data_IF_267548271207
#
_entry.id   IF_267548271207
#
_cell.length_a   1.000
_cell.length_b   1.000
_cell.length_c   1.000
_cell.angle_alpha   90.00
_cell.angle_beta   90.00
_cell.angle_gamma   90.00
#
_symmetry.space_group_name_H-M   'P 1'
#
loop_
_entity.id
_entity.type
_entity.pdbx_description
1 polymer ?
#
# COMPACT_ATOMS: atom_id res chain seq x y z
N UNK A 1 -24.09 -1.18 3.68
CA UNK A 1 -23.65 -1.67 2.86
C UNK A 1 -21.88 -2.21 3.57
N UNK A 2 -21.61 -2.87 3.96
CA UNK A 2 -20.58 -3.45 5.12
C UNK A 2 -20.01 -4.78 4.47
N UNK A 3 -18.75 -4.51 4.93
CA UNK A 3 -18.10 -5.56 5.07
C UNK A 3 -17.38 -6.37 5.67
N UNK A 4 -16.85 -7.51 5.65
CA UNK A 4 -15.87 -8.15 7.05
C UNK A 4 -14.80 -7.71 7.02
N UNK A 5 -14.01 -7.95 5.68
CA UNK A 5 -12.41 -7.20 5.17
C UNK A 5 -12.71 -6.32 3.53
N UNK A 6 -11.68 -5.30 3.63
CA UNK A 6 -11.52 -4.70 2.30
C UNK A 6 -10.31 -4.89 1.97
N UNK A 7 -9.49 -5.75 2.43
CA UNK A 7 -8.08 -6.21 1.54
C UNK A 7 -7.74 -7.74 2.01
N UNK A 8 -6.74 -8.11 1.06
CA UNK A 8 -6.33 -9.45 1.46
C UNK A 8 -5.60 -9.72 -0.01
N UNK A 9 -5.23 -11.22 0.46
CA UNK A 9 -4.65 -11.83 -0.64
C UNK A 9 -5.40 -12.85 -1.45
N UNK A 10 -4.81 -12.89 -2.98
CA UNK A 10 -5.50 -14.14 -3.77
C UNK A 10 -5.67 -15.40 -3.07
N UNK A 11 -7.02 -16.29 -3.06
CA UNK A 11 -7.89 -16.03 -3.50
C UNK A 11 -8.75 -15.17 -2.28
N UNK A 12 -9.00 -13.83 -2.61
CA UNK A 12 -9.35 -13.00 -1.22
C UNK A 12 -11.10 -13.53 -1.46
N UNK A 13 -11.74 -13.99 -0.63
CA UNK A 13 -13.16 -14.37 -0.10
C UNK A 13 -13.76 -13.15 0.86
N UNK A 14 -14.49 -12.36 0.45
CA UNK A 14 -15.53 -11.20 1.03
C UNK A 14 -16.75 -11.48 1.67
N UNK A 15 -17.23 -11.53 2.56
CA UNK A 15 -18.54 -11.55 3.13
C UNK A 15 -19.22 -9.69 3.38
N UNK A 16 -20.00 -10.07 2.22
CA UNK A 16 -20.85 -8.53 2.04
C UNK A 16 -21.92 -8.85 2.88
N UNK A 17 -22.69 -7.42 3.44
CA UNK A 17 -24.19 -7.50 4.02
C UNK A 17 -24.61 -6.18 3.78
N UNK A 18 -25.86 -6.16 3.10
CA UNK A 18 -26.94 -5.27 2.89
C UNK A 18 -27.51 -4.33 4.13
N UNK A 19 -27.85 -3.21 4.38
CA UNK A 19 -28.66 -2.10 5.25
C UNK A 19 -29.59 -1.83 4.59
N UNK A 20 -30.47 -1.26 4.90
CA UNK A 20 -31.40 -0.28 4.75
C UNK A 20 -32.38 -0.25 5.66
N UNK A 21 -33.21 1.42 5.64
CA UNK A 21 -34.31 1.97 6.55
C UNK A 21 -35.75 1.71 5.93
N UNK A 22 -35.69 1.20 4.27
CA UNK A 22 -36.82 1.02 4.22
C UNK A 22 -36.93 -0.38 4.24
N UNK A 23 -38.61 -1.18 4.36
CA UNK A 23 -38.24 -2.93 3.99
C UNK A 23 -37.66 -3.41 2.45
N UNK A 24 -36.61 -4.17 2.16
CA UNK A 24 -36.43 -4.19 1.07
C UNK A 24 -36.86 -5.31 0.08
N UNK A 25 -37.22 -5.70 -1.25
CA UNK A 25 -37.97 -6.62 -1.73
C UNK A 25 -36.85 -7.61 -2.20
N UNK A 26 -35.15 -7.28 -2.45
CA UNK A 26 -34.33 -7.44 -3.42
C UNK A 26 -33.14 -6.48 -3.05
N UNK A 27 -31.98 -7.50 -3.06
CA UNK A 27 -31.17 -7.12 -2.71
C UNK A 27 -30.05 -7.06 -4.37
N UNK A 28 -29.25 -6.47 -5.06
CA UNK A 28 -28.43 -7.09 -6.49
C UNK A 28 -26.90 -6.51 -5.82
N UNK A 29 -26.34 -7.16 -5.70
CA UNK A 29 -24.73 -6.80 -5.78
C UNK A 29 -24.04 -6.79 -6.85
N UNK A 30 -22.69 -5.81 -7.35
CA UNK A 30 -21.45 -5.74 -8.22
C UNK A 30 -20.50 -6.14 -7.90
N UNK A 31 -19.38 -6.76 -7.82
CA UNK A 31 -18.29 -6.86 -6.92
C UNK A 31 -17.33 -6.01 -7.15
N UNK A 32 -17.04 -5.41 -8.97
CA UNK A 32 -16.34 -4.68 -9.78
C UNK A 32 -15.16 -5.63 -10.73
N UNK A 33 -15.27 -6.88 -10.20
CA UNK A 33 -14.57 -7.87 -10.90
C UNK A 33 -15.35 -8.44 -12.22
N UNK A 34 -16.73 -8.20 -12.42
CA UNK A 34 -17.67 -8.53 -13.48
C UNK A 34 -18.60 -9.43 -13.31
N UNK A 35 -18.07 -10.07 -11.78
CA UNK A 35 -19.12 -11.03 -10.99
C UNK A 35 -20.79 -9.98 -10.26
N UNK A 36 -21.14 -10.63 -10.45
CA UNK A 36 -22.10 -10.13 -9.74
C UNK A 36 -23.58 -11.22 -8.72
N UNK A 37 -24.25 -10.75 -7.58
CA UNK A 37 -25.37 -12.00 -6.83
C UNK A 37 -25.97 -11.26 -5.96
N UNK A 38 -27.22 -12.38 -5.67
CA UNK A 38 -28.28 -11.60 -5.34
C UNK A 38 -28.30 -12.02 -3.87
N UNK A 39 -28.89 -11.41 -3.27
CA UNK A 39 -29.25 -11.43 -1.34
C UNK A 39 -28.62 -10.23 -0.96
N UNK A 40 -29.14 -10.52 0.43
CA UNK A 40 -28.90 -9.30 1.28
C UNK A 40 -27.83 -9.45 2.03
N UNK A 41 -27.03 -10.59 2.52
CA UNK A 41 -25.95 -11.43 2.86
C UNK A 41 -25.56 -12.06 1.82
N UNK A 42 -24.05 -11.78 1.26
CA UNK A 42 -23.70 -12.90 0.03
C UNK A 42 -22.18 -12.82 0.36
N UNK A 43 -20.90 -14.10 0.22
CA UNK A 43 -19.87 -13.97 -0.23
C UNK A 43 -19.44 -13.87 -1.65
N UNK A 44 -18.32 -13.29 -1.83
CA UNK A 44 -17.68 -13.12 -3.44
C UNK A 44 -16.08 -13.72 -3.34
N UNK A 45 -15.73 -14.83 -3.83
CA UNK A 45 -14.45 -14.45 -4.11
C UNK A 45 -13.81 -13.86 -5.51
N UNK A 46 -13.05 -13.21 -5.05
CA UNK A 46 -11.87 -12.43 -6.04
C UNK A 46 -10.63 -12.94 -6.20
N UNK A 47 -10.63 -13.59 -7.71
CA UNK A 47 -9.69 -14.64 -7.94
C UNK A 47 -8.32 -13.72 -8.79
N UNK A 48 -9.01 -12.62 -9.08
CA UNK A 48 -7.90 -11.48 -9.66
C UNK A 48 -7.26 -9.96 -8.56
N UNK A 49 -6.44 -9.75 -9.02
CA UNK A 49 -5.78 -8.56 -8.61
C UNK A 49 -6.37 -7.27 -8.61
N UNK A 50 -6.63 -6.32 -7.89
CA UNK A 50 -7.21 -4.73 -8.51
C UNK A 50 -8.11 -4.35 -7.15
N UNK A 51 -8.10 -3.16 -7.11
CA UNK A 51 -8.71 -2.21 -6.53
C UNK A 51 -10.53 -2.49 -7.61
N UNK A 52 -11.46 -2.45 -6.72
CA UNK A 52 -12.68 -3.06 -7.39
C UNK A 52 -13.50 -2.08 -6.56
N UNK A 53 -14.61 -1.44 -7.72
CA UNK A 53 -15.45 -0.54 -7.22
C UNK A 53 -16.73 -1.92 -6.69
N UNK A 54 -17.65 -1.39 -5.05
CA UNK A 54 -18.67 -2.80 -5.21
C UNK A 54 -19.81 -2.08 -5.18
N UNK A 55 -20.82 -2.21 -6.30
CA UNK A 55 -22.31 -1.65 -6.10
C UNK A 55 -23.27 -3.01 -4.92
N UNK A 56 -24.09 -2.29 -4.65
CA UNK A 56 -25.67 -2.79 -4.08
C UNK A 56 -26.71 -2.23 -5.05
N UNK A 57 -28.01 -2.53 -5.54
CA UNK A 57 -28.84 -2.52 -5.73
C UNK A 57 -29.78 -2.66 -4.64
N UNK A 58 -30.38 -1.84 -3.89
CA UNK A 58 -31.92 -2.20 -3.20
C UNK A 58 -33.30 -2.01 -4.01
N UNK A 59 -34.11 -3.16 -4.07
CA UNK A 59 -34.85 -2.86 -4.69
C UNK A 59 -36.25 -2.70 -3.72
N UNK A 60 -37.34 -2.19 -3.65
CA UNK A 60 -38.38 -1.95 -2.55
C UNK A 60 -39.58 -1.38 -3.25
N UNK A 61 -40.63 -2.27 -3.46
CA UNK A 61 -41.66 -1.77 -4.80
C UNK A 61 -40.88 -2.00 -5.67
N UNK A 62 -41.71 -0.70 -6.60
CA UNK A 62 -41.09 -0.57 -7.93
C UNK A 62 -39.92 0.65 -7.36
N UNK A 63 -39.22 1.16 -6.27
CA UNK A 63 -38.01 1.98 -6.00
C UNK A 63 -36.93 1.19 -6.09
N UNK A 64 -36.23 1.17 -6.81
CA UNK A 64 -34.41 0.77 -7.49
C UNK A 64 -33.37 2.20 -6.20
N UNK A 65 -32.80 1.38 -5.15
CA UNK A 65 -31.67 2.29 -4.51
C UNK A 65 -30.84 1.79 -4.84
N UNK A 66 -29.91 2.47 -5.76
CA UNK A 66 -28.31 2.33 -5.76
C UNK A 66 -27.09 2.84 -4.83
N UNK A 67 -25.83 1.55 -4.66
CA UNK A 67 -25.14 2.59 -3.53
C UNK A 67 -23.71 1.81 -4.39
N UNK A 68 -22.70 2.95 -4.44
CA UNK A 68 -21.78 2.19 -5.10
C UNK A 68 -20.44 2.69 -4.43
N UNK A 69 -19.58 1.77 -4.00
CA UNK A 69 -18.17 2.18 -3.05
C UNK A 69 -16.80 2.34 -3.95
N UNK A 70 -16.32 3.28 -4.55
CA UNK A 70 -15.46 2.84 -5.36
C UNK A 70 -14.36 2.60 -4.74
N UNK A 71 -13.31 1.92 -5.67
CA UNK A 71 -11.80 0.98 -4.96
C UNK A 71 -12.10 0.61 -3.62
N UNK A 72 -13.11 -0.39 -3.61
CA UNK A 72 -13.94 -0.23 -2.04
C UNK A 72 -12.92 -1.89 -1.17
N UNK A 73 -12.93 -2.84 -2.38
CA UNK A 73 -12.26 -3.93 -2.26
C UNK A 73 -10.39 -3.84 -2.43
N UNK A 74 -9.76 -4.26 -2.51
CA UNK A 74 -7.96 -4.13 -2.77
C UNK A 74 -7.54 -5.46 -2.53
N UNK A 75 -7.66 -6.19 -3.63
CA UNK A 75 -7.06 -7.92 -3.87
C UNK A 75 -5.59 -7.36 -4.16
N UNK A 76 -4.39 -8.49 -3.44
CA UNK A 76 -3.63 -7.81 -2.98
C UNK A 76 -2.78 -9.13 -3.87
N UNK A 77 -1.64 -8.97 -4.37
CA UNK A 77 -0.95 -10.11 -5.34
C UNK A 77 0.91 -9.98 -4.98
N UNK A 78 1.65 -8.69 -5.11
CA UNK A 78 2.79 -8.80 -5.12
C UNK A 78 3.28 -7.58 -3.66
N UNK A 79 4.28 -8.44 -3.08
CA UNK A 79 4.90 -7.68 -2.13
C UNK A 79 6.22 -7.44 -2.31
N UNK A 80 6.88 -6.43 -2.22
CA UNK A 80 8.69 -6.15 -1.90
C UNK A 80 8.99 -5.62 0.08
N UNK A 81 9.76 -6.77 -0.24
CA UNK A 81 9.87 -6.44 1.91
C UNK A 81 11.43 -6.33 1.79
N UNK A 82 12.08 -5.57 2.37
CA UNK A 82 13.45 -5.87 3.19
C UNK A 82 13.51 -5.46 4.83
N UNK A 83 14.31 -7.14 5.22
CA UNK A 83 14.01 -7.30 6.86
C UNK A 83 14.90 -5.93 7.13
N UNK A 84 14.82 -5.50 8.34
CA UNK A 84 15.91 -4.82 8.56
C UNK A 84 16.58 -5.45 9.52
N UNK A 85 17.62 -5.25 8.92
CA UNK A 85 19.08 -5.66 9.06
C UNK A 85 20.12 -4.94 10.50
N UNK A 86 19.95 -5.39 11.44
CA UNK A 86 20.96 -5.06 12.46
C UNK A 86 22.32 -5.37 11.94
N UNK A 87 23.14 -4.04 12.04
CA UNK A 87 24.43 -4.31 11.63
C UNK A 87 25.18 -3.83 12.71
N UNK A 88 25.71 -4.82 13.11
CA UNK A 88 26.65 -4.80 14.52
C UNK A 88 28.60 -5.30 14.17
N UNK A 89 29.32 -4.91 14.29
CA UNK A 89 31.04 -4.11 13.50
C UNK A 89 31.62 -5.35 13.61
N UNK A 90 32.30 -5.69 12.00
CA UNK A 90 32.42 -4.67 11.42
C UNK A 90 32.76 -4.82 9.64
N UNK A 91 33.03 -3.93 8.85
CA UNK A 91 32.92 -3.93 7.82
C UNK A 91 31.79 -3.26 6.78
N UNK A 92 30.81 -4.47 6.91
CA UNK A 92 29.55 -4.05 5.19
C UNK A 92 28.58 -4.69 5.87
N UNK A 93 27.48 -3.95 5.82
CA UNK A 93 25.97 -4.48 5.65
C UNK A 93 25.57 -5.08 4.03
N UNK A 94 24.81 -6.15 4.30
CA UNK A 94 24.31 -6.46 3.16
C UNK A 94 22.86 -6.88 3.39
N UNK A 95 21.70 -6.24 2.79
CA UNK A 95 20.26 -6.49 2.55
C UNK A 95 19.61 -6.65 1.61
N UNK A 96 19.07 -8.09 1.89
CA UNK A 96 18.08 -8.60 0.85
C UNK A 96 17.01 -8.20 0.72
N UNK A 97 16.60 -7.80 -0.61
CA UNK A 97 15.42 -7.43 -1.06
C UNK A 97 14.33 -8.69 -1.96
N UNK A 98 13.06 -9.04 -1.26
CA UNK A 98 12.59 -10.43 -1.43
C UNK A 98 11.59 -9.84 -2.00
N UNK A 99 10.99 -9.86 -3.18
CA UNK A 99 10.14 -10.06 -3.96
C UNK A 99 8.86 -11.45 -4.03
N UNK A 100 7.73 -10.80 -3.82
CA UNK A 100 6.31 -12.14 -4.12
C UNK A 100 6.33 -11.11 -5.32
N UNK A 101 5.84 -11.92 -6.64
CA UNK A 101 4.94 -11.79 -7.82
C UNK A 101 4.22 -12.62 -8.38
N UNK A 102 2.84 -12.33 -8.51
CA UNK A 102 1.86 -13.75 -8.84
C UNK A 102 2.09 -13.51 -10.90
N UNK A 103 2.43 -12.64 -10.87
CA UNK A 103 3.04 -12.82 -12.93
C UNK A 103 4.53 -12.47 -13.36
N UNK A 104 4.66 -13.05 -14.60
CA UNK A 104 5.86 -12.41 -14.84
C UNK A 104 6.31 -11.04 -15.03
N UNK A 105 7.56 -10.66 -14.64
CA UNK A 105 8.02 -9.75 -14.86
C UNK A 105 9.21 -9.03 -15.50
N UNK A 106 9.69 -8.13 -16.20
CA UNK A 106 10.70 -8.07 -17.01
C UNK A 106 11.44 -7.01 -16.51
N UNK A 107 11.06 -5.82 -15.64
CA UNK A 107 11.62 -4.82 -15.16
C UNK A 107 11.23 -4.52 -13.47
N UNK A 108 12.22 -4.30 -12.57
CA UNK A 108 11.83 -3.83 -11.14
C UNK A 108 12.58 -2.60 -11.04
N UNK A 109 11.74 -1.21 -10.55
CA UNK A 109 12.36 -0.22 -10.04
C UNK A 109 12.71 0.12 -8.66
N UNK A 110 13.64 -0.28 -7.94
CA UNK A 110 13.56 -0.14 -6.24
C UNK A 110 13.86 0.54 -5.40
N UNK A 111 12.94 2.06 -5.45
CA UNK A 111 13.86 3.38 -4.62
C UNK A 111 13.66 2.26 -3.34
N UNK A 112 15.26 2.76 -2.19
CA UNK A 112 15.65 3.22 -1.06
C UNK A 112 16.30 3.85 -0.11
N UNK A 113 15.58 3.90 1.02
CA UNK A 113 16.00 4.96 1.86
C UNK A 113 17.33 4.32 2.84
N UNK A 114 18.15 5.04 3.31
CA UNK A 114 19.36 4.50 4.47
C UNK A 114 19.44 5.14 5.36
N UNK A 115 18.38 5.78 6.26
CA UNK A 115 18.70 6.75 7.12
C UNK A 115 18.68 5.99 8.48
N UNK A 116 19.62 6.69 9.73
CA UNK A 116 19.76 6.35 10.78
C UNK A 116 21.01 6.83 11.06
N UNK A 117 21.80 6.48 12.47
CA UNK A 117 22.57 7.21 13.20
C UNK A 117 24.24 6.70 12.93
N UNK A 118 24.20 5.40 12.21
CA UNK A 118 25.67 5.23 11.50
C UNK A 118 25.66 5.37 10.20
N UNK A 119 27.11 5.91 9.78
CA UNK A 119 27.64 6.54 8.77
C UNK A 119 28.14 5.48 7.23
N UNK A 120 26.08 5.19 7.18
CA UNK A 120 26.14 3.73 6.51
C UNK A 120 26.71 4.65 4.71
N UNK A 121 27.09 3.90 3.92
CA UNK A 121 27.55 4.58 2.45
C UNK A 121 27.60 3.46 1.24
N UNK A 122 26.12 4.13 0.30
CA UNK A 122 26.16 2.87 -0.60
C UNK A 122 27.18 2.27 -1.05
N UNK A 123 27.91 1.19 -1.71
CA UNK A 123 28.42 0.20 -2.11
C UNK A 123 28.27 -0.42 -3.47
N UNK A 124 27.50 -1.24 -3.80
CA UNK A 124 27.11 -2.25 -4.43
C UNK A 124 25.52 -2.83 -4.75
N UNK A 125 25.43 -3.27 -5.56
CA UNK A 125 24.13 -4.35 -5.74
C UNK A 125 24.69 -5.40 -6.10
N UNK A 126 23.63 -6.19 -6.04
CA UNK A 126 24.31 -7.84 -6.84
C UNK A 126 22.59 -8.85 -7.14
N UNK A 127 22.53 -9.35 -8.12
CA UNK A 127 21.73 -10.60 -8.12
C UNK A 127 21.84 -12.01 -8.68
N UNK A 128 23.55 -11.93 -7.75
CA UNK A 128 23.91 -12.89 -8.05
C UNK A 128 22.94 -14.33 -7.18
N UNK A 129 22.95 -15.27 -7.20
CA UNK A 129 21.61 -16.14 -6.35
C UNK A 129 20.39 -15.74 -6.23
N UNK A 130 20.01 -14.47 -7.31
CA UNK A 130 18.78 -13.83 -6.73
C UNK A 130 17.66 -14.48 -7.87
N UNK A 131 16.43 -14.36 -8.21
CA UNK A 131 15.40 -14.69 -8.98
C UNK A 131 15.78 -13.88 -10.15
N UNK A 132 16.09 -12.78 -10.04
CA UNK A 132 16.52 -12.00 -11.52
C UNK A 132 18.25 -12.19 -11.62
N UNK A 133 19.07 -13.23 -11.60
CA UNK A 133 20.34 -13.50 -11.83
C UNK A 133 20.37 -13.59 -13.36
N UNK A 134 19.20 -13.81 -14.42
CA UNK A 134 18.74 -13.72 -15.42
C UNK A 134 19.19 -12.27 -15.81
N UNK A 135 18.92 -11.37 -15.28
CA UNK A 135 18.14 -10.15 -15.93
C UNK A 135 19.43 -9.65 -16.22
N UNK A 136 19.87 -9.06 -17.03
CA UNK A 136 20.85 -8.73 -17.96
C UNK A 136 21.12 -7.01 -17.92
N UNK A 137 20.40 -5.92 -17.25
CA UNK A 137 20.71 -4.93 -17.14
C UNK A 137 20.25 -4.27 -15.54
N UNK A 138 21.67 -4.56 -14.47
CA UNK A 138 21.14 -3.93 -13.33
C UNK A 138 21.99 -2.35 -13.41
N UNK A 139 21.36 -1.60 -12.91
CA UNK A 139 21.50 0.16 -13.14
C UNK A 139 21.07 0.41 -11.55
N UNK A 140 22.30 1.16 -11.13
CA UNK A 140 21.71 2.26 -9.70
C UNK A 140 21.15 3.84 -10.65
N UNK A 141 19.98 3.86 -11.08
CA UNK A 141 19.33 5.02 -11.62
C UNK A 141 19.56 6.19 -11.28
N UNK A 142 19.25 6.67 -10.23
CA UNK A 142 19.67 7.38 -8.84
C UNK A 142 20.42 7.33 -7.47
N UNK A 143 21.22 8.11 -7.35
CA UNK A 143 22.14 7.83 -6.20
C UNK A 143 22.05 9.60 -5.44
N UNK A 144 21.64 9.75 -4.31
CA UNK A 144 21.76 10.86 -3.41
C UNK A 144 22.40 10.36 -2.21
N UNK A 145 23.88 10.83 -1.96
CA UNK A 145 24.47 10.31 -0.79
C UNK A 145 24.26 10.80 0.44
N UNK A 146 23.85 12.22 0.17
CA UNK A 146 23.94 13.26 1.32
C UNK A 146 22.37 13.35 1.68
N UNK A 147 21.37 12.32 1.18
CA UNK A 147 20.13 12.24 1.53
C UNK A 147 19.50 10.85 2.18
N UNK A 148 20.39 10.23 1.48
CA UNK A 148 21.08 8.21 1.91
C UNK A 148 19.41 8.13 1.20
N UNK A 149 19.82 8.06 -0.15
CA UNK A 149 18.47 7.90 -1.17
C UNK A 149 19.25 7.14 -2.41
N UNK A 150 19.03 5.83 -2.88
CA UNK A 150 19.05 5.24 -4.04
C UNK A 150 17.85 4.68 -4.73
N UNK A 151 17.79 4.73 -6.28
CA UNK A 151 17.01 4.21 -6.80
C UNK A 151 17.74 2.99 -7.80
N UNK A 152 17.61 1.61 -7.77
CA UNK A 152 18.23 0.51 -8.54
C UNK A 152 17.08 0.01 -8.99
N UNK A 153 17.42 -0.09 -10.49
CA UNK A 153 16.61 -0.39 -11.64
C UNK A 153 17.09 -2.08 -12.30
N UNK A 154 16.35 -3.03 -12.61
CA UNK A 154 16.59 -4.55 -12.88
C UNK A 154 16.10 -4.71 -13.82
N UNK A 155 16.48 -4.97 -14.66
CA UNK A 155 15.71 -4.99 -15.89
C UNK A 155 16.00 -5.80 -17.31
N UNK A 156 15.21 -6.92 -17.56
CA UNK A 156 15.68 -7.92 -19.00
C UNK A 156 15.49 -6.80 -20.23
N UNK A 157 16.62 -6.96 -20.94
CA UNK A 157 16.75 -6.19 -22.55
C UNK A 157 16.49 -7.37 -23.23
N UNK A 158 15.32 -6.61 -24.44
CA UNK A 158 14.44 -7.42 -24.93
C UNK A 158 15.16 -7.91 -26.26
N UNK A 159 16.66 -8.12 -26.40
CA UNK A 159 17.76 -8.06 -27.03
C UNK A 159 18.21 -9.47 -26.34
N UNK A 160 18.22 -9.63 -25.20
CA UNK A 160 18.96 -10.86 -24.39
C UNK A 160 17.71 -12.08 -24.17
N UNK A 161 18.54 -13.25 -24.70
CA UNK A 161 17.55 -14.59 -24.32
C UNK A 161 16.88 -14.70 -23.29
N UNK A 162 16.74 -14.26 -22.38
CA UNK A 162 16.74 -14.50 -20.41
C UNK A 162 14.78 -14.30 -20.76
N UNK A 163 14.63 -14.90 -19.66
CA UNK A 163 12.97 -14.97 -19.77
C UNK A 163 12.42 -14.16 -18.95
N UNK A 164 11.44 -14.06 -18.78
CA UNK A 164 11.00 -12.86 -17.66
C UNK A 164 11.10 -13.40 -16.56
N UNK A 165 11.27 -12.32 -15.32
CA UNK A 165 10.74 -12.92 -14.34
C UNK A 165 9.70 -13.84 -13.65
N UNK A 166 9.79 -15.01 -13.85
CA UNK A 166 8.76 -16.02 -13.62
C UNK A 166 7.63 -15.62 -12.02
N UNK A 167 6.72 -15.81 -11.95
CA UNK A 167 5.76 -15.72 -10.62
C UNK A 167 6.64 -16.61 -9.71
N UNK A 168 6.28 -16.26 -8.41
CA UNK A 168 7.13 -16.82 -7.45
C UNK A 168 7.72 -15.57 -5.91
N UNK A 169 7.63 -15.86 -5.19
CA UNK A 169 8.82 -15.68 -3.94
C UNK A 169 9.96 -15.74 -4.04
N UNK A 170 10.82 -14.57 -3.49
CA UNK A 170 12.35 -15.10 -3.15
C UNK A 170 13.23 -13.58 -3.50
N UNK A 171 14.09 -13.94 -3.15
CA UNK A 171 15.14 -12.62 -3.38
C UNK A 171 15.59 -11.95 -4.63
N UNK A 172 15.14 -10.81 -4.62
CA UNK A 172 15.56 -9.95 -6.28
C UNK A 172 16.32 -9.17 -6.51
N UNK A 173 17.07 -8.59 -5.43
CA UNK A 173 18.21 -8.02 -4.88
C UNK A 173 18.81 -8.42 -3.91
N UNK A 174 20.35 -7.87 -4.21
CA UNK A 174 21.16 -7.71 -2.79
C UNK A 174 21.84 -5.83 -2.85
N UNK A 175 21.67 -6.00 -1.86
CA UNK A 175 22.26 -3.81 -1.39
C UNK A 175 23.50 -4.48 -0.72
N UNK A 176 24.64 -3.87 -0.97
CA UNK A 176 25.60 -3.81 -0.30
C UNK A 176 26.35 -2.20 0.54
N UNK A 177 26.51 -2.25 1.59
CA UNK A 177 26.81 -0.70 2.36
C UNK A 177 28.18 -0.61 2.90
N UNK A 178 29.04 0.21 3.19
CA UNK A 178 30.29 -0.14 3.94
C UNK A 178 29.43 0.86 5.15
N UNK A 179 30.55 0.53 6.25
CA UNK A 179 29.80 1.83 7.50
C UNK A 179 31.49 2.54 7.82
N UNK A 180 31.68 4.17 7.90
CA UNK A 180 32.78 4.20 7.11
C UNK A 180 33.80 5.10 8.93
N UNK A 181 32.27 4.77 9.92
CA UNK A 181 33.07 4.71 11.13
C UNK A 181 31.93 3.77 12.05
N UNK A 182 31.85 2.70 12.19
CA UNK A 182 31.32 1.53 13.34
C UNK A 182 31.32 2.04 14.42
N UNK A 183 30.20 2.50 14.99
CA UNK A 183 29.77 2.92 16.53
C UNK A 183 28.97 1.55 17.46
N UNK A 184 29.74 1.26 18.37
CA UNK A 184 29.03 -0.19 18.90
C UNK A 184 27.44 0.28 19.49
N UNK A 185 26.57 -0.87 19.10
CA UNK A 185 24.85 -0.21 19.96
C UNK A 185 24.40 0.76 19.02
N UNK A 186 24.88 1.43 18.10
CA UNK A 186 24.02 1.86 17.06
C UNK A 186 23.05 1.08 15.74
N UNK A 187 22.14 1.36 14.90
CA UNK A 187 21.28 0.54 14.34
C UNK A 187 21.29 1.65 12.80
N UNK A 188 21.15 1.53 11.92
CA UNK A 188 20.35 1.90 10.95
C UNK A 188 19.29 0.92 10.18
N UNK A 189 18.17 1.54 10.17
CA UNK A 189 16.67 1.06 9.55
C UNK A 189 17.38 1.14 7.82
N UNK A 190 17.62 0.03 7.24
CA UNK A 190 17.69 0.28 5.42
C UNK A 190 16.30 0.33 5.14
N UNK A 191 15.24 0.99 4.16
CA UNK A 191 13.98 1.45 4.27
C UNK A 191 13.73 1.56 2.87
N UNK A 192 13.27 0.41 2.07
CA UNK A 192 12.80 0.47 0.36
C UNK A 192 11.43 1.41 0.47
N UNK A 193 11.58 2.37 -0.76
CA UNK A 193 10.41 3.45 -0.56
C UNK A 193 10.54 4.67 0.57
N UNK A 194 11.28 4.87 0.92
CA UNK A 194 11.14 5.33 2.18
C UNK A 194 10.97 6.97 2.14
N UNK A 195 11.87 7.11 0.17
CA UNK A 195 11.82 8.68 -0.22
C UNK A 195 11.46 8.96 -1.41
N UNK A 196 10.66 7.74 -1.71
CA UNK A 196 10.11 8.20 -3.38
C UNK A 196 8.78 9.02 -3.38
N UNK A 197 8.61 9.93 -4.11
CA UNK A 197 7.40 9.93 -4.83
C UNK A 197 6.47 8.99 -5.27
N UNK A 198 7.36 8.18 -5.98
CA UNK A 198 6.95 6.94 -6.76
C UNK A 198 7.24 5.48 -5.85
N UNK A 199 5.68 4.46 -6.09
CA UNK A 199 6.07 3.55 -5.28
C UNK A 199 7.01 2.75 -5.93
N UNK A 200 7.68 1.50 -5.72
CA UNK A 200 8.39 0.48 -6.33
C UNK A 200 7.53 0.13 -7.87
N UNK A 201 8.45 0.45 -9.02
CA UNK A 201 7.47 0.04 -10.12
C UNK A 201 8.06 -1.40 -10.62
N UNK A 202 7.14 -2.64 -11.00
CA UNK A 202 7.08 -3.77 -11.43
C UNK A 202 6.63 -3.58 -13.16
N UNK A 203 7.28 -3.85 -13.90
CA UNK A 203 6.66 -4.01 -15.41
C UNK A 203 6.66 -5.58 -15.74
N UNK A 204 5.79 -6.09 -16.40
CA UNK A 204 5.89 -7.08 -17.07
C UNK A 204 5.56 -7.43 -18.51
N UNK A 205 5.04 -8.24 -19.55
CA UNK A 205 4.74 -7.99 -20.90
C UNK A 205 3.49 -7.33 -20.80
N UNK A 206 2.82 -8.30 -19.98
CA UNK A 206 1.09 -8.19 -19.86
C UNK A 206 0.57 -7.35 -18.91
N UNK A 207 1.42 -6.06 -18.21
CA UNK A 207 1.11 -5.24 -17.47
C UNK A 207 2.18 -4.34 -16.81
N UNK A 208 1.50 -3.30 -16.66
CA UNK A 208 2.39 -2.32 -16.11
C UNK A 208 1.60 -1.89 -14.61
N UNK A 209 2.31 -2.47 -13.36
CA UNK A 209 2.01 -2.41 -11.95
C UNK A 209 2.66 -1.78 -11.22
N UNK A 210 2.29 -1.64 -10.06
CA UNK A 210 2.74 -0.44 -9.03
C UNK A 210 2.93 -1.90 -7.78
N UNK A 211 3.87 -2.28 -7.17
CA UNK A 211 3.90 -2.84 -6.04
C UNK A 211 3.50 -2.22 -4.88
N UNK A 212 2.88 -2.77 -3.82
CA UNK A 212 3.02 -1.92 -2.63
C UNK A 212 4.39 -2.31 -1.31
N UNK A 213 5.35 -1.34 -1.53
CA UNK A 213 6.04 -1.99 -0.23
C UNK A 213 5.28 -1.86 1.05
N UNK A 214 5.87 -3.07 1.76
CA UNK A 214 5.16 -2.75 3.53
C UNK A 214 6.39 -3.23 4.10
N UNK A 215 7.18 -1.83 4.62
CA UNK A 215 7.47 -2.05 6.17
C UNK A 215 6.86 -2.35 7.09
N UNK A 216 6.60 -3.08 7.41
CA UNK A 216 5.49 -3.84 8.21
C UNK A 216 4.20 -3.94 8.07
N UNK A 217 3.95 -3.86 7.19
CA UNK A 217 2.21 -3.78 7.36
C UNK A 217 1.87 -2.76 6.13
N UNK A 218 0.67 -2.88 5.14
CA UNK A 218 -0.38 -2.13 4.53
C UNK A 218 -0.56 -0.64 5.04
N UNK A 219 -0.23 0.64 4.57
CA UNK A 219 -1.11 1.27 5.43
C UNK A 219 -2.45 1.79 4.27
N UNK A 220 -3.56 1.30 4.59
CA UNK A 220 -4.77 1.59 4.21
C UNK A 220 -5.29 3.14 4.92
N UNK A 221 -5.71 4.11 3.82
CA UNK A 221 -6.42 5.45 4.37
C UNK A 221 -7.21 4.87 5.83
N UNK A 222 -6.45 5.36 6.53
CA UNK A 222 -7.36 5.54 8.10
C UNK A 222 -8.47 6.66 8.21
N UNK A 223 -9.56 6.16 8.89
CA UNK A 223 -10.20 7.22 9.49
C UNK A 223 -9.77 7.71 10.47
N UNK A 224 -9.74 9.36 9.54
CA UNK A 224 -9.04 10.30 11.37
C UNK A 224 -7.57 11.06 10.01
N UNK A 225 -7.28 9.56 9.34
CA UNK A 225 -5.92 10.58 9.02
C UNK A 225 -6.16 11.10 7.51
N UNK A 226 -6.92 12.20 7.98
CA UNK A 226 -7.40 13.56 6.13
C UNK A 226 -6.57 13.88 5.33
N UNK A 227 -4.91 14.13 5.75
CA UNK A 227 -3.65 14.26 5.44
C UNK A 227 -3.20 13.25 4.61
N UNK A 228 -3.61 12.24 5.02
CA UNK A 228 -3.39 10.74 4.23
C UNK A 228 -1.90 10.65 4.68
N UNK A 229 -0.94 11.19 5.95
CA UNK A 229 -0.06 10.63 6.23
C UNK A 229 0.09 9.61 6.92
N UNK A 230 -0.83 8.77 6.79
CA UNK A 230 -0.50 7.03 7.40
C UNK A 230 -0.47 7.27 9.02
N UNK A 231 -0.65 8.50 9.65
CA UNK A 231 -0.63 8.65 11.02
C UNK A 231 -1.37 9.85 11.70
N UNK A 232 -2.72 9.38 12.35
CA UNK A 232 -3.58 10.38 12.84
C UNK A 232 -3.09 11.14 13.66
N UNK A 233 -2.80 12.73 13.71
CA UNK A 233 -2.17 13.80 14.35
C UNK A 233 -2.95 15.18 14.30
N UNK A 234 -2.03 15.99 14.53
CA UNK A 234 -2.73 17.31 15.01
C UNK A 234 -2.93 17.86 13.59
N UNK A 235 -2.21 17.63 12.46
CA UNK A 235 -2.03 17.71 11.09
C UNK A 235 -3.54 17.18 10.39
N UNK A 236 -4.07 16.21 10.50
CA UNK A 236 -4.89 15.84 10.55
C UNK A 236 -6.74 16.88 10.79
N UNK A 237 -6.39 17.15 11.98
CA UNK A 237 -7.49 18.35 12.33
C UNK A 237 -7.26 19.80 11.47
N UNK A 238 -5.88 19.77 11.43
CA UNK A 238 -5.60 21.20 10.44
C UNK A 238 -5.86 20.98 9.06
N UNK A 239 -5.87 20.11 8.41
CA UNK A 239 -6.81 19.66 7.32
C UNK A 239 -8.00 19.32 7.34
N UNK A 240 -8.51 18.94 7.89
CA UNK A 240 -10.01 18.53 8.01
C UNK A 240 -10.49 20.33 8.40
N UNK A 241 -10.28 20.91 9.03
CA UNK A 241 -10.70 22.48 9.42
C UNK A 241 -10.56 23.32 7.80
N UNK A 242 -8.96 22.81 7.24
CA UNK A 242 -8.72 23.51 6.35
C UNK A 242 -9.47 23.63 4.91
N UNK A 243 -10.43 22.33 5.05
CA UNK A 243 -11.21 21.84 3.86
C UNK A 243 -12.46 22.55 4.62
N UNK A 244 -13.01 22.35 5.78
CA UNK A 244 -14.46 22.31 6.11
C UNK A 244 -15.16 24.26 5.68
N UNK A 245 -13.78 25.05 6.25
CA UNK A 245 -14.03 26.52 6.87
C UNK A 245 -12.89 27.67 5.83
N UNK A 246 -11.91 26.71 5.27
CA UNK A 246 -10.62 27.75 4.38
C UNK A 246 -10.60 27.48 3.14
N UNK A 247 -11.69 26.67 2.71
CA UNK A 247 -12.04 26.02 0.79
C UNK A 247 -10.80 25.57 0.79
N UNK A 248 -9.99 24.55 1.55
CA UNK A 248 -9.08 23.43 1.53
C UNK A 248 -9.42 22.08 0.78
N UNK A 249 -8.47 21.52 0.05
CA UNK A 249 -8.60 20.25 -0.47
C UNK A 249 -9.36 19.29 0.56
N UNK A 250 -10.20 18.23 -0.30
CA UNK A 250 -11.07 16.99 0.21
C UNK A 250 -10.59 16.08 0.83
N UNK A 251 -10.56 15.64 1.94
CA UNK A 251 -10.15 14.40 2.36
C UNK A 251 -10.20 13.02 1.34
N UNK A 252 -9.20 12.02 0.84
CA UNK A 252 -9.60 11.13 0.08
C UNK A 252 -9.15 9.68 1.11
N UNK A 253 -9.84 8.72 0.65
CA UNK A 253 -11.63 8.98 0.08
C UNK A 253 -12.79 9.87 1.40
N UNK A 254 -13.16 10.83 0.81
CA UNK A 254 -14.18 11.66 1.74
C UNK A 254 -14.33 11.52 3.33
N UNK A 255 -14.23 10.03 3.01
CA UNK A 255 -15.26 9.01 4.84
C UNK A 255 -13.73 8.89 5.48
N UNK A 256 -11.90 9.15 4.97
CA UNK A 256 -11.51 9.45 6.37
C UNK A 256 -11.42 10.64 6.79
N UNK A 257 -12.30 11.68 6.76
CA UNK A 257 -12.49 12.64 7.17
C UNK A 257 -13.64 12.65 8.61
N UNK A 258 -14.53 11.37 8.61
CA UNK A 258 -15.95 11.00 8.92
C UNK A 258 -15.21 10.60 10.11
N UNK A 259 -14.52 11.01 10.95
CA UNK A 259 -14.08 10.46 12.19
C UNK A 259 -14.52 9.91 13.27
N UNK A 260 -16.00 10.70 13.80
CA UNK A 260 -17.03 9.71 14.48
C UNK A 260 -18.48 8.67 13.71
N UNK A 261 -17.89 8.40 12.65
CA UNK A 261 -18.58 7.25 11.74
C UNK A 261 -20.37 7.94 11.66
N UNK A 262 -20.37 9.26 11.68
CA UNK A 262 -21.57 9.99 11.55
C UNK A 262 -22.38 9.72 10.21
N UNK A 263 -21.30 9.44 9.44
CA UNK A 263 -22.09 9.69 7.93
C UNK A 263 -22.06 11.10 7.34
N UNK A 264 -21.62 12.09 8.08
CA UNK A 264 -21.40 13.62 7.99
C UNK A 264 -19.92 14.52 8.41
N UNK A 265 -19.18 14.67 7.38
CA UNK A 265 -18.47 15.28 6.99
C UNK A 265 -18.72 16.83 8.18
N UNK A 266 -17.67 17.16 9.43
CA UNK A 266 -18.57 18.48 9.74
C UNK A 266 -17.56 18.47 11.02
N UNK A 267 -17.89 19.93 11.70
CA UNK A 267 -17.16 20.21 12.86
C UNK A 267 -16.87 18.92 13.75
N UNK A 268 -17.78 18.37 13.70
CA UNK A 268 -18.01 17.38 15.29
C UNK A 268 -16.64 16.42 14.90
N UNK A 269 -16.90 15.71 13.82
CA UNK A 269 -15.38 15.06 13.20
C UNK A 269 -13.65 15.77 14.07
N UNK A 270 -13.98 16.87 13.78
CA UNK A 270 -12.97 17.80 14.24
C UNK A 270 -12.69 17.44 15.62
N UNK A 271 -13.73 17.89 16.33
CA UNK A 271 -14.16 17.90 17.83
C UNK A 271 -13.59 16.17 18.35
N UNK A 272 -13.74 15.36 17.59
CA UNK A 272 -13.73 14.18 17.78
C UNK A 272 -11.94 13.68 17.75
N UNK A 273 -11.43 14.23 16.57
CA UNK A 273 -9.96 13.70 16.59
C UNK A 273 -9.40 14.47 17.39
N UNK A 274 -9.93 16.20 18.07
CA UNK A 274 -8.98 16.41 19.14
C UNK A 274 -8.75 16.14 20.58
N UNK A 275 -10.05 15.24 20.72
CA UNK A 275 -10.82 14.45 21.78
C UNK A 275 -10.06 12.97 21.99
N UNK A 276 -9.86 12.15 20.62
CA UNK A 276 -8.70 11.47 20.67
C UNK A 276 -7.26 12.10 20.84
N UNK A 277 -7.08 12.44 19.97
CA UNK A 277 -5.22 12.98 20.86
C UNK A 277 -4.91 13.65 21.91
N UNK A 278 -5.58 14.15 22.63
CA UNK A 278 -4.93 15.06 23.20
C UNK A 278 -6.47 14.70 24.97
N UNK A 279 -6.97 14.31 24.67
CA UNK A 279 -8.38 13.83 26.16
C UNK A 279 -8.36 12.72 26.29
N UNK A 280 -7.70 11.93 25.73
CA UNK A 280 -7.58 10.10 25.40
C UNK A 280 -9.32 9.77 25.36
N UNK A 281 -9.97 10.30 24.22
CA UNK A 281 -10.74 9.61 23.27
C UNK A 281 -10.91 8.62 22.64
N UNK A 282 -11.34 7.87 22.14
CA UNK A 282 -11.78 6.51 21.24
C UNK A 282 -11.24 7.23 20.16
N UNK A 283 -10.58 6.26 19.57
CA UNK A 283 -10.06 6.03 18.02
C UNK A 283 -10.62 6.40 16.97
N UNK A 284 -10.52 6.90 15.99
CA UNK A 284 -11.47 6.97 14.96
C UNK A 284 -12.17 5.82 13.91
N UNK A 285 -13.28 5.58 13.49
CA UNK A 285 -13.38 4.28 12.81
C UNK A 285 -14.44 4.16 11.95
N UNK A 286 -14.65 3.67 10.67
CA UNK A 286 -15.72 3.90 10.06
C UNK A 286 -17.15 3.61 10.50
#
# INVERSE_FOLDING_TARGET
MDVDTTYGFLPLEINFSGSSLVPADSWHWTFGDGASGDGQNISHTYQERGLFDVAIEITSGETVMPRIRRNYIAVLADTLIAPTVKVVGEATAMVEVYATNSIPLNELRIPVEYQGALSLKFDSVSTDGCRTVQFDNLDVISLDEINRRLCVRIKNNYNSTAPNLEAGDGVVLRLYFTINNPQPGFVNPIIIDGYSSYLPLFTGPYAVYNPVNMAGGISLAFCGDCDNSGMVNILDVTYLVGYLYKGGPEPNPTEIGDADGSGILNILDVTFLINYLYKSGPQPRY
#
